data_IF_020753629139
#
_entry.id   IF_020753629139
#
_cell.length_a   1.000
_cell.length_b   1.000
_cell.length_c   1.000
_cell.angle_alpha   90.00
_cell.angle_beta   90.00
_cell.angle_gamma   90.00
#
_symmetry.space_group_name_H-M   'P 1'
#
loop_
_entity.id
_entity.type
_entity.pdbx_description
1 polymer ?
#
# COMPACT_ATOMS: atom_id res chain seq x y z
N UNK A 1 -10.95 -15.43 1.77
CA UNK A 1 -12.62 -14.89 1.24
C UNK A 1 -12.66 -13.97 -0.19
N UNK A 2 -14.08 -14.27 -1.02
CA UNK A 2 -14.19 -13.75 -1.98
C UNK A 2 -15.10 -12.90 -1.74
N UNK A 3 -14.28 -11.93 -2.91
CA UNK A 3 -14.74 -10.30 -2.83
C UNK A 3 -15.59 -9.96 -3.66
N UNK A 4 -16.47 -9.50 -3.63
CA UNK A 4 -17.19 -8.86 -4.54
C UNK A 4 -18.34 -7.50 -3.88
N UNK A 5 -18.75 -6.52 -4.61
CA UNK A 5 -19.35 -5.58 -4.10
C UNK A 5 -20.47 -5.42 -3.31
N UNK A 6 -21.48 -6.37 -3.01
CA UNK A 6 -22.14 -6.73 -2.32
C UNK A 6 -21.61 -7.04 -0.53
N UNK A 7 -20.52 -8.03 -0.99
CA UNK A 7 -19.39 -7.97 0.23
C UNK A 7 -19.01 -6.92 1.08
N UNK A 8 -18.72 -5.72 0.19
CA UNK A 8 -17.81 -4.22 0.85
C UNK A 8 -18.46 -3.95 2.08
N UNK A 9 -20.28 -4.09 1.73
CA UNK A 9 -21.09 -3.10 2.56
C UNK A 9 -21.47 -4.57 4.13
N UNK A 10 -21.42 -5.56 3.38
CA UNK A 10 -21.57 -6.84 4.80
C UNK A 10 -20.10 -6.76 5.21
N UNK A 11 -19.00 -7.14 4.59
CA UNK A 11 -17.96 -6.78 5.55
C UNK A 11 -17.84 -5.53 6.50
N UNK A 12 -17.98 -4.41 6.38
CA UNK A 12 -17.56 -3.27 7.00
C UNK A 12 -18.99 -3.50 8.03
N UNK A 13 -19.85 -4.00 8.11
CA UNK A 13 -21.01 -4.52 8.99
C UNK A 13 -20.27 -5.63 9.79
N UNK A 14 -19.65 -7.03 9.37
CA UNK A 14 -19.29 -7.62 10.10
C UNK A 14 -18.16 -7.22 10.91
N UNK A 15 -17.24 -6.33 10.16
CA UNK A 15 -15.99 -5.41 11.12
C UNK A 15 -16.22 -4.81 12.22
N UNK A 16 -17.32 -4.06 12.13
CA UNK A 16 -18.30 -3.29 13.09
C UNK A 16 -19.14 -3.90 14.04
N UNK A 17 -19.19 -4.72 13.84
CA UNK A 17 -20.24 -6.16 14.71
C UNK A 17 -19.24 -7.09 15.61
N UNK A 18 -18.06 -7.15 14.94
CA UNK A 18 -16.84 -8.14 16.11
C UNK A 18 -16.38 -6.86 16.64
N UNK A 19 -16.86 -5.52 16.75
CA UNK A 19 -16.06 -4.56 17.97
C UNK A 19 -15.19 -4.36 18.37
N UNK A 20 -13.97 -4.93 18.05
CA UNK A 20 -12.38 -5.20 17.99
C UNK A 20 -11.41 -4.66 17.30
N UNK A 21 -11.40 -2.83 18.39
CA UNK A 21 -10.60 -2.21 17.04
C UNK A 21 -8.72 -2.03 17.44
N UNK A 22 -8.38 -3.05 18.62
CA UNK A 22 -7.25 -3.68 18.81
C UNK A 22 -6.91 -5.09 17.78
N UNK A 23 -7.62 -4.94 16.92
CA UNK A 23 -7.49 -6.28 15.94
C UNK A 23 -7.56 -6.34 14.14
N UNK A 24 -7.89 -4.72 13.91
CA UNK A 24 -7.44 -4.02 13.00
C UNK A 24 -6.65 -4.19 11.97
N UNK A 25 -5.33 -3.65 12.51
CA UNK A 25 -4.38 -3.60 12.36
C UNK A 25 -3.72 -5.23 11.81
N UNK A 26 -4.16 -6.28 12.83
CA UNK A 26 -3.62 -7.31 12.02
C UNK A 26 -4.76 -8.37 10.85
N UNK A 27 -5.94 -7.70 11.02
CA UNK A 27 -6.89 -7.70 10.07
C UNK A 27 -6.31 -7.15 8.60
N UNK A 28 -5.96 -6.06 8.79
CA UNK A 28 -5.16 -5.24 7.20
C UNK A 28 -4.10 -6.19 7.08
N UNK A 29 -3.30 -6.48 7.93
CA UNK A 29 -2.25 -7.07 7.29
C UNK A 29 -2.59 -8.37 6.70
N UNK A 30 -3.18 -9.53 7.59
CA UNK A 30 -3.99 -10.50 6.86
C UNK A 30 -4.23 -10.52 5.71
N UNK A 31 -5.74 -9.63 5.39
CA UNK A 31 -6.15 -9.16 4.31
C UNK A 31 -4.93 -8.75 2.86
N UNK A 32 -4.01 -7.90 2.93
CA UNK A 32 -3.22 -7.40 2.16
C UNK A 32 -2.44 -8.61 2.29
N UNK A 33 -2.21 -9.54 2.42
CA UNK A 33 -0.54 -10.85 2.45
C UNK A 33 -1.38 -11.96 2.09
N UNK A 34 -2.75 -12.39 2.00
CA UNK A 34 -3.68 -13.12 1.81
C UNK A 34 -3.68 -12.74 -0.01
N UNK A 35 -4.39 -11.62 0.00
CA UNK A 35 -4.25 -10.92 -1.67
C UNK A 35 -3.52 -11.01 -2.34
N UNK A 36 -2.00 -11.16 -1.97
CA UNK A 36 -1.01 -11.30 -2.94
C UNK A 36 -1.11 -12.16 -3.94
N UNK A 37 -1.61 -13.48 -3.44
CA UNK A 37 -1.78 -14.67 -4.52
C UNK A 37 -2.91 -15.06 -5.40
N UNK A 38 -4.26 -13.49 -4.97
CA UNK A 38 -5.25 -13.26 -5.79
C UNK A 38 -5.19 -12.94 -6.91
N UNK A 39 -6.39 -12.78 -7.88
CA UNK A 39 -6.44 -12.32 -8.91
C UNK A 39 -7.03 -10.63 -8.88
N UNK A 40 -6.04 -10.22 -10.27
CA UNK A 40 -6.01 -8.75 -10.03
C UNK A 40 -7.72 -7.73 -9.07
N UNK A 41 -8.78 -8.77 -10.17
CA UNK A 41 -10.05 -8.29 -9.65
C UNK A 41 -10.38 -8.26 -8.20
N UNK A 42 -9.52 -9.62 -7.40
CA UNK A 42 -10.13 -9.52 -5.91
C UNK A 42 -9.32 -8.58 -5.70
N UNK A 43 -8.09 -8.06 -5.77
CA UNK A 43 -7.05 -6.93 -5.54
C UNK A 43 -7.46 -5.82 -5.50
N UNK A 44 -8.24 -5.52 -6.69
CA UNK A 44 -8.73 -4.14 -6.88
C UNK A 44 -9.99 -4.01 -5.32
N UNK A 45 -10.80 -4.74 -5.17
CA UNK A 45 -11.40 -4.76 -4.63
C UNK A 45 -11.53 -4.80 -3.06
N UNK A 46 -10.50 -5.45 -2.41
CA UNK A 46 -9.84 -5.10 -1.41
C UNK A 46 -8.97 -3.74 -1.31
N UNK A 47 -8.76 -2.87 -2.37
CA UNK A 47 -8.18 -1.46 -2.29
C UNK A 47 -9.87 -0.48 -2.28
N UNK A 48 -10.46 -0.83 -3.00
CA UNK A 48 -12.00 -0.31 -3.05
C UNK A 48 -12.53 -0.27 -1.28
N UNK A 49 -12.00 -2.11 -1.13
CA UNK A 49 -13.12 -2.22 0.94
C UNK A 49 -12.09 -1.50 1.77
N UNK A 50 -10.38 -1.08 1.81
CA UNK A 50 -9.63 -0.46 2.57
C UNK A 50 -10.01 0.69 2.70
N UNK A 51 -10.53 1.20 1.63
CA UNK A 51 -10.43 2.66 1.71
C UNK A 51 -11.89 3.25 2.42
N UNK A 52 -12.52 2.18 1.59
CA UNK A 52 -14.24 2.59 2.12
C UNK A 52 -14.85 2.53 4.02
N UNK A 53 -13.87 1.28 4.38
CA UNK A 53 -13.73 0.99 5.99
C UNK A 53 -13.02 2.42 6.70
N UNK A 54 -11.99 2.86 5.98
CA UNK A 54 -11.49 4.44 6.37
C UNK A 54 -12.20 5.44 6.46
N UNK A 55 -12.73 5.72 5.34
CA UNK A 55 -13.71 6.98 4.59
C UNK A 55 -15.28 6.55 5.15
N UNK A 56 -15.70 5.81 5.99
CA UNK A 56 -16.71 5.27 6.21
C UNK A 56 -17.39 6.06 7.41
N UNK A 57 -18.19 7.31 7.25
CA UNK A 57 -19.24 7.95 8.49
C UNK A 57 -18.91 7.37 10.26
N UNK A 58 -19.01 5.95 10.06
CA UNK A 58 -19.09 5.03 11.20
C UNK A 58 -17.35 5.09 11.65
N UNK A 59 -16.53 5.60 10.50
CA UNK A 59 -15.19 5.34 11.74
C UNK A 59 -14.45 3.76 11.59
N UNK A 60 -14.85 2.71 11.09
CA UNK A 60 -14.30 1.59 11.19
C UNK A 60 -13.17 1.37 11.46
N UNK A 61 -12.32 2.01 10.95
CA UNK A 61 -11.24 1.40 10.34
C UNK A 61 -10.89 3.14 10.58
N UNK A 62 -9.27 3.42 11.46
CA UNK A 62 -8.63 4.53 11.51
C UNK A 62 -7.46 4.74 10.43
N UNK A 63 -6.87 5.61 9.81
CA UNK A 63 -5.88 5.79 9.25
C UNK A 63 -4.67 5.31 9.61
N UNK A 64 -4.77 5.65 11.15
CA UNK A 64 -3.57 4.74 12.13
C UNK A 64 -3.34 3.22 12.44
N UNK A 65 -4.88 3.01 12.47
CA UNK A 65 -4.58 1.33 12.24
C UNK A 65 -4.64 0.50 10.82
N UNK A 66 -5.06 1.53 9.79
CA UNK A 66 -4.86 1.28 8.56
C UNK A 66 -2.61 1.15 8.35
N UNK A 67 -2.18 1.84 8.64
CA UNK A 67 -1.07 2.31 8.47
C UNK A 67 -0.13 1.39 9.18
N UNK A 68 -0.24 1.01 10.53
CA UNK A 68 -0.32 0.22 11.66
C UNK A 68 -0.10 -1.63 11.00
N UNK A 69 -1.53 -1.85 10.18
CA UNK A 69 -1.33 -2.88 9.36
C UNK A 69 0.05 -3.09 8.17
N UNK A 70 -0.44 -2.02 7.16
CA UNK A 70 1.06 -1.96 6.28
C UNK A 70 2.13 -2.34 7.04
N UNK A 71 2.59 -1.27 7.64
CA UNK A 71 3.78 -1.71 8.46
C UNK A 71 3.90 -2.98 8.95
N UNK A 72 3.28 -3.85 9.18
CA UNK A 72 3.69 -5.36 9.58
C UNK A 72 3.29 -6.42 8.36
N UNK A 73 2.67 -5.83 7.01
CA UNK A 73 2.85 -6.19 5.80
C UNK A 73 4.33 -6.07 5.30
N UNK A 74 4.98 -4.89 5.27
CA UNK A 74 6.23 -4.49 5.11
C UNK A 74 6.94 -5.22 5.71
N UNK A 75 7.17 -5.55 7.01
CA UNK A 75 7.79 -6.29 7.72
C UNK A 75 8.00 -7.83 7.08
N UNK A 76 7.16 -8.32 6.18
CA UNK A 76 6.97 -9.57 5.62
C UNK A 76 7.28 -9.71 4.29
N UNK A 77 7.18 -8.25 3.71
CA UNK A 77 7.40 -8.21 1.89
C UNK A 77 8.87 -9.20 1.65
N UNK A 78 9.84 -9.26 2.01
CA UNK A 78 10.99 -9.80 1.46
C UNK A 78 10.67 -11.11 1.45
N UNK A 79 10.26 -11.62 2.31
CA UNK A 79 9.91 -13.14 2.20
C UNK A 79 8.36 -13.78 1.13
N UNK A 80 7.36 -12.74 1.31
CA UNK A 80 6.70 -12.64 0.36
C UNK A 80 6.59 -12.30 -0.90
N UNK A 81 7.84 -12.10 -1.76
CA UNK A 81 8.07 -12.24 -2.73
C UNK A 81 8.79 -13.26 -3.20
N UNK A 82 8.84 -14.02 -2.34
CA UNK A 82 9.48 -15.53 -2.68
C UNK A 82 8.34 -16.34 -3.55
N UNK A 83 6.93 -16.32 -3.00
CA UNK A 83 6.01 -16.95 -3.09
C UNK A 83 4.88 -15.91 -4.57
N UNK A 84 5.02 -14.61 -4.09
CA UNK A 84 4.53 -13.99 -4.80
C UNK A 84 5.51 -12.17 -5.32
N UNK A 85 6.33 -12.89 -6.27
CA UNK A 85 6.79 -11.53 -7.12
C UNK A 85 5.92 -10.81 -7.59
N UNK A 86 4.81 -10.63 -8.14
CA UNK A 86 3.84 -9.26 -7.58
C UNK A 86 3.92 -8.08 -6.47
N UNK A 87 4.30 -9.00 -5.29
CA UNK A 87 3.47 -8.36 -4.28
C UNK A 87 4.18 -6.35 -3.74
N UNK A 88 5.44 -6.54 -4.75
CA UNK A 88 5.79 -4.72 -4.46
C UNK A 88 4.50 -3.35 -5.33
N UNK A 89 4.58 -4.43 -6.56
CA UNK A 89 3.77 -3.92 -7.24
C UNK A 89 2.16 -3.81 -7.00
N UNK A 90 1.77 -4.73 -6.68
CA UNK A 90 0.25 -4.62 -6.00
C UNK A 90 0.05 -3.90 -4.45
N UNK A 91 0.92 -3.49 -3.73
CA UNK A 91 1.22 -2.77 -2.55
C UNK A 91 1.38 -1.25 -3.32
N UNK A 92 2.14 -1.06 -3.86
CA UNK A 92 2.24 0.38 -5.15
C UNK A 92 0.67 0.91 -5.56
N UNK A 93 -0.07 -0.45 -6.03
CA UNK A 93 -1.17 -0.26 -5.96
C UNK A 93 -2.39 0.21 -5.42
N UNK A 94 -2.21 -0.46 -3.94
CA UNK A 94 -2.85 0.01 -2.62
C UNK A 94 -2.47 1.32 -2.07
N UNK A 95 -1.64 1.24 -2.06
CA UNK A 95 -0.85 3.28 -2.06
C UNK A 95 -1.38 4.28 -3.07
N UNK A 96 -1.14 4.03 -3.98
CA UNK A 96 -1.74 4.91 -5.25
C UNK A 96 -2.75 5.04 -4.85
N UNK A 97 -3.84 4.08 -4.47
CA UNK A 97 -5.71 4.27 -4.22
C UNK A 97 -5.93 5.06 -3.12
N UNK A 98 -5.26 5.08 -1.84
CA UNK A 98 -5.34 5.80 -0.54
C UNK A 98 -4.73 6.85 -0.62
N UNK A 99 -3.55 6.76 -1.79
CA UNK A 99 -3.05 8.59 -1.77
C UNK A 99 -4.27 9.20 -2.65
N UNK A 100 -4.73 9.06 -3.14
CA UNK A 100 -6.15 9.56 -4.42
C UNK A 100 -7.40 9.73 -3.48
N UNK A 101 -7.44 8.84 -2.69
CA UNK A 101 -8.66 9.01 -1.74
C UNK A 101 -8.79 9.83 -0.57
N UNK A 102 -7.07 10.40 -0.61
CA UNK A 102 -7.03 10.87 0.55
C UNK A 102 -6.86 10.63 2.14
N UNK A 103 -6.91 9.16 1.92
CA UNK A 103 -6.30 8.73 2.45
C UNK A 103 -5.25 8.08 3.91
N UNK A 104 -4.28 8.64 3.18
CA UNK A 104 -2.72 8.58 4.05
C UNK A 104 -2.08 9.79 2.42
N UNK A 105 -0.76 10.54 2.97
CA UNK A 105 -0.50 11.18 2.24
C UNK A 105 0.73 9.90 1.53
N UNK A 106 1.42 11.13 0.05
CA UNK A 106 2.93 10.30 -0.20
C UNK A 106 3.39 10.00 0.74
N UNK A 107 3.64 11.14 1.77
CA UNK A 107 4.78 11.24 2.80
C UNK A 107 4.79 10.57 3.83
N UNK A 108 3.54 9.72 3.61
CA UNK A 108 3.08 8.87 4.92
C UNK A 108 3.63 7.31 4.23
N UNK A 109 3.72 7.25 3.38
CA UNK A 109 4.07 6.02 2.46
C UNK A 109 5.49 6.14 2.65
N UNK A 110 6.23 7.07 1.81
CA UNK A 110 8.03 6.87 1.95
C UNK A 110 8.25 6.98 3.30
N UNK A 111 7.47 7.50 4.16
CA UNK A 111 8.77 6.87 5.66
C UNK A 111 8.14 5.44 5.91
N UNK A 112 7.57 4.76 5.63
CA UNK A 112 6.78 3.41 5.88
C UNK A 112 7.84 2.75 5.07
N UNK A 113 8.15 2.77 3.75
CA UNK A 113 8.67 2.44 3.16
C UNK A 113 10.78 2.39 3.26
N UNK A 114 10.80 3.71 3.81
CA UNK A 114 12.10 3.82 4.59
C UNK A 114 12.37 2.69 6.23
N UNK A 115 11.60 2.98 6.85
CA UNK A 115 11.10 2.45 8.20
C UNK A 115 10.97 0.66 8.25
N UNK A 116 10.65 0.64 6.70
CA UNK A 116 9.82 -0.87 6.90
C UNK A 116 10.96 -1.94 6.03
N UNK A 117 10.24 -2.85 6.33
CA UNK A 117 11.22 -4.47 5.91
C UNK A 117 11.62 -5.46 7.29
N UNK A 118 12.24 -6.41 7.43
CA UNK A 118 11.97 -7.34 8.55
C UNK A 118 13.19 -6.93 9.34
N UNK A 119 13.94 -6.34 9.12
CA UNK A 119 14.94 -5.36 9.91
C UNK A 119 14.75 -3.70 9.29
N UNK A 120 14.50 -2.74 10.01
CA UNK A 120 14.27 -1.36 9.74
C UNK A 120 15.32 -0.84 8.77
N UNK A 121 14.64 -0.82 7.64
CA UNK A 121 15.46 0.20 6.54
C UNK A 121 15.99 -1.09 5.90
N UNK A 122 15.94 -2.56 5.49
CA UNK A 122 15.80 -3.64 4.69
C UNK A 122 15.55 -3.44 3.34
N UNK A 123 14.22 -2.95 2.97
CA UNK A 123 13.47 -2.51 2.06
C UNK A 123 14.01 -1.60 0.62
N UNK A 124 14.52 -0.41 1.51
CA UNK A 124 15.45 0.17 0.36
C UNK A 124 16.86 -0.77 0.05
N UNK A 125 17.84 -1.34 1.09
CA UNK A 125 18.93 -2.77 0.53
C UNK A 125 17.92 -3.39 -0.71
N UNK A 126 17.44 -3.87 -0.80
CA UNK A 126 16.83 -4.87 -1.61
C UNK A 126 15.91 -4.26 -2.56
N UNK A 127 15.74 -3.05 -2.56
CA UNK A 127 15.42 -2.44 -4.14
C UNK A 127 13.61 -2.55 -4.11
N UNK A 128 12.99 -3.33 -2.65
CA UNK A 128 11.38 -3.39 -3.00
C UNK A 128 11.09 -2.43 -2.64
N UNK A 129 11.94 -0.94 -1.53
CA UNK A 129 11.02 0.33 -1.56
C UNK A 129 10.76 0.68 -2.59
N UNK A 130 12.08 0.52 -3.68
CA UNK A 130 11.74 1.48 -5.03
C UNK A 130 10.27 0.73 -5.55
N UNK A 131 10.38 -0.44 -5.85
CA UNK A 131 9.37 -1.19 -6.60
C UNK A 131 8.31 -0.65 -6.54
N UNK A 132 8.11 -0.45 -4.74
CA UNK A 132 6.76 -0.43 -4.17
C UNK A 132 6.18 1.31 -4.85
N UNK A 133 7.62 2.10 -4.51
CA UNK A 133 7.05 3.39 -4.76
C UNK A 133 6.92 3.50 -6.26
N UNK A 134 7.62 3.27 -6.71
CA UNK A 134 7.50 2.89 -8.42
C UNK A 134 6.14 2.61 -8.68
N UNK A 135 5.49 1.60 -8.55
CA UNK A 135 4.44 1.34 -8.80
C UNK A 135 3.14 2.61 -8.30
N UNK A 136 3.55 2.75 -6.85
CA UNK A 136 2.51 3.77 -6.89
C UNK A 136 2.63 4.98 -7.93
N UNK A 137 3.22 5.69 -8.21
CA UNK A 137 3.85 7.12 -8.82
C UNK A 137 3.33 6.41 -10.04
N UNK A 138 3.41 5.29 -10.96
CA UNK A 138 3.20 5.29 -11.83
C UNK A 138 1.69 4.80 -11.91
N UNK A 139 0.71 4.46 -10.90
CA UNK A 139 -0.81 4.18 -10.93
C UNK A 139 -0.87 5.74 -11.05
N UNK A 140 -0.52 6.39 -9.86
CA UNK A 140 -0.84 7.95 -9.76
C UNK A 140 -1.05 8.84 -11.29
N UNK A 141 0.25 8.57 -11.62
CA UNK A 141 0.11 9.06 -13.34
C UNK A 141 -0.97 8.79 -13.99
N UNK A 142 -0.90 7.20 -13.84
CA UNK A 142 -1.88 6.71 -15.33
C UNK A 142 -3.02 7.06 -14.70
N UNK A 143 -3.80 7.21 -13.32
CA UNK A 143 -5.78 8.16 -13.26
C UNK A 143 -5.63 8.79 -13.26
N UNK A 144 -4.11 9.96 -12.46
CA UNK A 144 -4.80 11.21 -12.15
C UNK A 144 -3.67 12.33 -13.12
N UNK A 145 -2.54 11.38 -14.02
CA UNK A 145 -1.87 12.93 -15.29
C UNK A 145 -0.77 13.27 -14.42
N UNK A 146 0.12 13.56 -14.76
CA UNK A 146 1.64 14.19 -14.61
C UNK A 146 1.13 15.42 -13.60
N UNK A 147 0.34 16.55 -14.06
CA UNK A 147 -0.12 17.54 -13.37
C UNK A 147 -0.07 16.64 -12.01
N UNK A 148 -1.16 16.25 -11.71
CA UNK A 148 -2.00 15.87 -10.33
C UNK A 148 -0.25 15.07 -9.71
N UNK A 149 0.50 14.42 -10.20
CA UNK A 149 1.27 13.69 -9.52
C UNK A 149 2.35 14.55 -9.71
N UNK A 150 3.00 15.54 -10.18
CA UNK A 150 3.49 16.20 -9.92
C UNK A 150 3.39 17.43 -8.55
N UNK A 151 1.83 17.81 -8.26
CA UNK A 151 1.51 18.62 -7.13
C UNK A 151 1.85 17.55 -5.65
N UNK A 152 1.15 16.40 -5.95
CA UNK A 152 1.57 15.46 -4.96
C UNK A 152 3.28 15.18 -4.69
N UNK A 153 4.11 14.77 -5.42
CA UNK A 153 5.29 14.85 -5.49
C UNK A 153 5.68 16.32 -4.55
N UNK A 154 5.35 17.12 -5.25
CA UNK A 154 6.07 18.59 -4.84
C UNK A 154 5.19 18.80 -3.16
N UNK A 155 4.49 18.53 -2.53
CA UNK A 155 3.56 18.82 -1.47
C UNK A 155 4.29 17.61 -0.41
N UNK A 156 5.09 16.69 -1.32
CA UNK A 156 5.87 15.74 -0.51
C UNK A 156 7.80 16.23 -0.44
N UNK A 157 8.17 16.37 0.75
CA UNK A 157 9.28 16.53 0.20
C UNK A 157 10.74 15.66 -0.03
N UNK A 158 9.74 15.32 -1.20
CA UNK A 158 10.11 13.52 -1.53
C UNK A 158 11.59 13.58 -2.16
N UNK A 159 12.47 13.11 -1.65
CA UNK A 159 13.50 12.80 -2.56
C UNK A 159 14.10 11.58 -2.72
N UNK A 160 13.42 11.34 -3.94
CA UNK A 160 13.43 9.93 -4.77
C UNK A 160 15.02 9.00 -4.98
N UNK A 161 15.77 9.98 -4.80
CA UNK A 161 16.92 8.79 -4.88
C UNK A 161 17.56 8.60 -3.79
N UNK A 162 16.83 8.65 -2.36
CA UNK A 162 16.87 8.02 -1.35
C UNK A 162 16.22 6.91 -1.50
N UNK A 163 15.22 6.30 -2.61
CA UNK A 163 15.11 4.93 -2.73
C UNK A 163 15.76 4.26 -3.81
N UNK A 164 16.57 4.90 -4.48
CA UNK A 164 17.66 4.32 -5.41
C UNK A 164 18.06 3.27 -4.84
N UNK A 165 17.99 1.85 -5.28
CA UNK A 165 19.08 0.07 -5.03
C UNK A 165 20.76 0.96 -4.96
N UNK A 166 21.45 0.07 -4.35
CA UNK A 166 22.50 0.50 -3.94
C UNK A 166 23.49 -0.01 -5.54
N UNK A 167 22.27 -1.49 -6.11
CA UNK A 167 22.45 -2.32 -7.51
C UNK A 167 21.81 -1.61 -8.33
N UNK A 168 21.85 -1.03 -9.76
CA UNK A 168 21.43 -0.92 -10.75
C UNK A 168 20.15 -1.59 -10.85
N UNK A 169 20.93 -2.93 -10.91
CA UNK A 169 20.09 -3.95 -11.52
C UNK A 169 18.91 -4.31 -10.86
N UNK A 170 18.97 -3.89 -9.78
CA UNK A 170 17.42 -4.75 -8.45
C UNK A 170 15.86 -3.70 -9.04
N UNK A 171 16.21 -2.75 -9.52
CA UNK A 171 14.34 -1.75 -9.83
C UNK A 171 14.88 -0.81 -10.93
N UNK A 172 13.92 -1.16 -12.05
CA UNK A 172 13.89 -0.38 -13.11
C UNK A 172 12.62 0.98 -13.05
N UNK A 173 11.30 0.28 -12.15
CA UNK A 173 10.18 1.11 -12.33
C UNK A 173 10.52 2.86 -11.69
N UNK A 174 11.45 2.87 -10.74
CA UNK A 174 11.48 3.77 -10.24
C UNK A 174 12.43 5.47 -11.05
N UNK A 175 13.69 4.18 -11.99
CA UNK A 175 14.39 5.36 -12.30
C UNK A 175 13.53 6.18 -13.51
N UNK A 176 12.58 5.53 -13.74
CA UNK A 176 11.17 6.71 -15.24
C UNK A 176 11.42 7.87 -14.33
N UNK A 177 11.24 7.90 -13.01
CA UNK A 177 10.54 9.29 -12.13
C UNK A 177 12.01 10.16 -11.35
N UNK A 178 12.53 9.89 -11.52
CA UNK A 178 13.80 10.42 -11.27
C UNK A 178 14.74 11.08 -12.32
#
# INVERSE_FOLDING_TARGET
>A
MQFSARDEKEVALCVKELNSPCFHPSMVCLWVTDSFERKDTERDLLAKLLVHLVKSHDGILSQAQLIQGFESVLSTLEDAVNDAPKAPEFLGRLFAKGIIESVFSLNEIERLLRDGGEEPGSLLETGLAADVLGSTLEVIKFEKGDAILRDICVGSNLQLETFRPPNPTTSIKLERFI
#
